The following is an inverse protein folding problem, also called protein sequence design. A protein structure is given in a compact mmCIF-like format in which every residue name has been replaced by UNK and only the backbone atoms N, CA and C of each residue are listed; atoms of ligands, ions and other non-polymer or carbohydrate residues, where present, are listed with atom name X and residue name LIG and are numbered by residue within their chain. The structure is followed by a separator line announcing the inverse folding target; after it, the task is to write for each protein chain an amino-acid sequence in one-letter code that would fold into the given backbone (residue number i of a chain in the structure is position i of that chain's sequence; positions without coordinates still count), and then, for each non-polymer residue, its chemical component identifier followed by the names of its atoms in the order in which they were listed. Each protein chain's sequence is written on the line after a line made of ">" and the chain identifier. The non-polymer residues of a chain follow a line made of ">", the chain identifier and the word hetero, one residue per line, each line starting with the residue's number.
data_IF_251441794882
#
_entry.id   IF_251441794882
#
_cell.length_a   1.000
_cell.length_b   1.000
_cell.length_c   1.000
_cell.angle_alpha   90.00
_cell.angle_beta   90.00
_cell.angle_gamma   90.00
#
_symmetry.space_group_name_H-M   'P 1'
#
loop_
_entity.id
_entity.type
_entity.pdbx_description
1 polymer ?
#
# COMPACT_ATOMS: atom_id res chain seq x y z
N UNK A 1 74.86 -43.43 42.95
CA UNK A 1 75.49 -42.88 41.73
C UNK A 1 73.89 -43.30 40.66
N UNK A 2 73.08 -42.81 40.37
CA UNK A 2 72.33 -41.91 39.87
C UNK A 2 72.42 -41.62 38.18
N UNK A 3 71.31 -41.58 37.56
CA UNK A 3 70.34 -40.81 36.40
C UNK A 3 69.15 -41.74 36.12
N UNK A 4 67.87 -41.04 36.36
CA UNK A 4 67.31 -39.38 35.46
C UNK A 4 66.43 -40.84 34.32
N UNK A 5 65.25 -40.88 34.95
CA UNK A 5 63.79 -41.38 34.26
C UNK A 5 63.91 -40.10 32.59
N UNK A 6 63.99 -40.13 31.65
CA UNK A 6 63.82 -39.36 30.63
C UNK A 6 61.75 -39.36 30.00
N UNK A 7 61.13 -38.69 30.36
CA UNK A 7 59.98 -38.84 29.88
C UNK A 7 60.08 -37.98 28.57
N UNK A 8 59.15 -38.61 27.69
CA UNK A 8 59.13 -38.52 26.02
C UNK A 8 57.54 -37.88 26.44
N UNK A 9 57.73 -36.92 25.76
CA UNK A 9 56.58 -35.69 25.21
C UNK A 9 55.80 -36.58 24.17
N UNK A 10 54.06 -36.88 24.31
CA UNK A 10 54.01 -37.15 22.88
C UNK A 10 53.42 -35.33 22.04
N UNK A 11 53.48 -35.49 20.95
CA UNK A 11 53.11 -34.49 20.36
C UNK A 11 51.47 -34.02 20.41
N UNK A 12 50.96 -33.01 20.91
CA UNK A 12 49.55 -32.85 20.91
C UNK A 12 48.84 -32.66 19.27
N UNK A 13 47.92 -33.78 19.41
CA UNK A 13 47.06 -34.29 18.33
C UNK A 13 46.20 -32.38 18.36
N UNK A 14 46.34 -32.02 17.24
CA UNK A 14 45.83 -30.38 16.39
C UNK A 14 44.24 -30.57 16.10
N UNK A 15 43.64 -30.76 17.13
CA UNK A 15 41.86 -30.45 16.43
C UNK A 15 41.52 -29.48 15.37
N UNK A 16 41.72 -29.75 14.58
CA UNK A 16 41.11 -28.70 13.72
C UNK A 16 39.49 -28.67 13.61
N UNK A 17 39.43 -27.95 14.64
CA UNK A 17 37.91 -27.57 14.25
C UNK A 17 37.48 -27.39 12.79
N UNK A 18 36.99 -28.27 12.45
CA UNK A 18 36.14 -27.91 10.70
C UNK A 18 34.65 -27.49 11.11
N UNK A 19 34.82 -26.13 11.47
CA UNK A 19 33.22 -25.19 11.02
C UNK A 19 32.92 -25.92 9.62
N UNK A 20 31.81 -26.92 10.12
CA UNK A 20 31.20 -27.35 9.18
C UNK A 20 30.62 -26.78 7.99
N UNK A 21 30.08 -26.87 6.87
CA UNK A 21 30.17 -25.87 5.04
C UNK A 21 28.77 -25.55 5.81
N UNK A 22 27.58 -26.82 6.74
CA UNK A 22 26.35 -25.67 6.73
C UNK A 22 26.69 -24.90 7.40
N UNK A 23 27.08 -24.64 8.45
CA UNK A 23 27.21 -23.66 9.19
C UNK A 23 27.49 -22.00 8.58
N UNK A 24 28.39 -21.94 7.83
CA UNK A 24 29.24 -20.94 6.61
C UNK A 24 27.39 -20.72 6.00
N UNK A 25 26.96 -21.96 4.71
CA UNK A 25 26.28 -21.39 3.72
C UNK A 25 24.48 -20.63 4.62
N UNK A 26 24.54 -21.23 5.91
CA UNK A 26 23.47 -20.56 6.39
C UNK A 26 23.51 -18.96 7.01
N UNK A 27 24.86 -18.99 7.31
CA UNK A 27 24.95 -17.68 7.35
C UNK A 27 25.07 -16.59 6.17
N UNK A 28 25.54 -17.10 5.16
CA UNK A 28 25.61 -16.46 4.06
C UNK A 28 23.81 -16.28 3.42
N UNK A 29 23.35 -17.45 3.21
CA UNK A 29 22.24 -16.64 2.64
C UNK A 29 21.41 -16.37 3.82
N UNK A 30 21.32 -16.07 5.40
CA UNK A 30 21.13 -15.12 5.77
C UNK A 30 21.77 -13.56 5.49
N UNK A 31 22.69 -13.44 5.64
CA UNK A 31 23.19 -12.38 4.93
C UNK A 31 22.73 -11.92 3.50
N UNK A 32 22.39 -12.64 2.42
CA UNK A 32 21.73 -12.76 0.93
C UNK A 32 20.44 -12.39 1.75
N UNK A 33 20.07 -12.57 2.60
CA UNK A 33 17.92 -12.75 2.61
C UNK A 33 17.95 -11.46 2.93
N UNK A 34 18.66 -10.60 4.26
CA UNK A 34 18.83 -9.45 4.89
C UNK A 34 19.33 -8.54 4.45
N UNK A 35 20.36 -8.57 3.40
CA UNK A 35 20.56 -7.37 2.30
C UNK A 35 19.47 -7.14 1.21
N UNK A 36 19.16 -8.30 0.76
CA UNK A 36 17.61 -8.32 -0.03
C UNK A 36 16.67 -7.68 0.53
N UNK A 37 16.20 -8.20 1.67
CA UNK A 37 15.40 -7.23 2.80
C UNK A 37 15.43 -5.46 2.88
N UNK A 38 16.93 -5.63 3.31
CA UNK A 38 17.57 -4.10 3.36
C UNK A 38 17.21 -2.94 1.50
N UNK A 39 17.40 -3.72 0.54
CA UNK A 39 17.59 -3.32 -0.63
C UNK A 39 15.96 -3.13 -0.90
N UNK A 40 14.95 -3.69 -0.80
CA UNK A 40 13.64 -3.62 -0.73
C UNK A 40 13.18 -2.81 0.58
N UNK A 41 12.96 -2.85 1.44
CA UNK A 41 12.67 -1.23 2.09
C UNK A 41 13.30 0.02 1.66
N UNK A 42 14.92 0.16 1.37
CA UNK A 42 15.41 0.56 0.64
C UNK A 42 14.21 1.58 -0.36
N UNK A 43 13.76 0.83 -1.38
CA UNK A 43 13.57 0.91 -2.34
C UNK A 43 11.91 1.64 -2.16
N UNK A 44 11.26 0.56 -1.69
CA UNK A 44 9.55 1.08 -0.60
C UNK A 44 9.92 2.02 0.04
N UNK A 45 10.62 2.54 0.74
CA UNK A 45 11.18 4.30 1.65
C UNK A 45 11.56 5.05 0.41
N UNK A 46 12.33 4.71 -0.38
CA UNK A 46 12.48 5.79 -1.40
C UNK A 46 11.28 6.10 -2.13
N UNK A 47 10.49 5.01 -2.44
CA UNK A 47 9.25 5.41 -3.37
C UNK A 47 8.36 6.31 -2.25
N UNK A 48 8.25 5.71 -0.98
CA UNK A 48 7.40 6.60 0.05
C UNK A 48 8.19 8.11 0.04
N UNK A 49 9.28 7.68 0.13
CA UNK A 49 9.62 9.62 0.26
C UNK A 49 9.35 10.13 -1.12
N UNK A 50 9.42 9.97 -2.48
CA UNK A 50 9.22 10.38 -3.67
C UNK A 50 7.87 11.11 -3.50
N UNK A 51 6.99 9.67 -3.28
CA UNK A 51 5.88 10.05 -3.40
C UNK A 51 5.30 11.13 -1.98
N UNK A 52 5.59 11.11 -1.03
CA UNK A 52 5.17 12.26 -0.50
C UNK A 52 6.04 13.79 -0.69
N UNK A 53 7.27 13.67 -1.20
CA UNK A 53 7.82 15.13 -2.01
C UNK A 53 7.02 15.06 -3.00
N UNK A 54 6.02 14.21 -3.76
CA UNK A 54 5.39 14.64 -4.83
C UNK A 54 4.18 15.41 -4.56
N UNK A 55 4.03 15.00 -3.51
CA UNK A 55 2.40 16.13 -2.64
C UNK A 55 3.04 17.38 -2.36
N UNK A 56 4.17 17.34 -2.09
CA UNK A 56 4.48 19.02 -1.62
C UNK A 56 4.61 19.83 -3.02
N UNK A 57 4.53 19.38 -3.84
CA UNK A 57 4.68 20.18 -4.98
C UNK A 57 3.50 20.34 -5.98
N UNK A 58 2.36 19.34 -5.44
CA UNK A 58 0.96 19.52 -5.70
C UNK A 58 0.25 20.49 -5.82
N UNK A 59 -0.02 21.61 -6.39
CA UNK A 59 -0.81 22.86 -6.63
C UNK A 59 -1.51 23.20 -5.77
N UNK A 60 -1.95 23.61 -4.72
CA UNK A 60 -2.94 23.84 -4.08
C UNK A 60 -4.01 24.95 -4.14
N UNK A 61 -4.35 24.65 -5.88
CA UNK A 61 -5.73 25.29 -6.33
C UNK A 61 -7.04 24.67 -6.13
N UNK A 62 -7.24 25.06 -5.04
CA UNK A 62 -9.13 24.09 -4.35
C UNK A 62 -10.10 24.71 -5.72
N UNK A 63 -9.62 25.52 -6.44
CA UNK A 63 -10.96 26.50 -7.33
C UNK A 63 -10.64 25.43 -8.74
N UNK A 64 -9.71 25.07 -9.03
CA UNK A 64 -9.33 24.03 -10.30
C UNK A 64 -10.12 22.62 -9.51
N UNK A 65 -9.90 22.43 -8.93
CA UNK A 65 -10.13 20.64 -8.43
C UNK A 65 -11.36 20.78 -7.91
N UNK A 66 -11.87 22.06 -7.64
CA UNK A 66 -13.84 21.90 -7.11
C UNK A 66 -14.46 21.76 -8.72
N UNK A 67 -13.93 22.76 -9.48
CA UNK A 67 -14.36 22.46 -11.10
C UNK A 67 -14.01 21.00 -11.98
N UNK A 68 -13.06 20.84 -11.54
CA UNK A 68 -13.15 19.39 -11.77
C UNK A 68 -14.01 18.15 -11.04
N UNK A 69 -14.02 18.66 -9.60
CA UNK A 69 -15.13 17.72 -9.24
C UNK A 69 -16.48 18.11 -9.74
N UNK A 70 -16.93 19.29 -9.94
CA UNK A 70 -18.16 19.51 -10.96
C UNK A 70 -18.26 18.67 -11.79
N UNK A 71 -16.96 18.81 -12.83
CA UNK A 71 -17.26 18.13 -13.91
C UNK A 71 -17.84 16.71 -13.70
N UNK A 72 -17.03 15.93 -12.80
CA UNK A 72 -17.16 14.75 -12.12
C UNK A 72 -18.39 14.22 -11.67
N UNK A 73 -19.10 15.12 -11.07
CA UNK A 73 -20.57 14.87 -10.37
C UNK A 73 -21.50 15.36 -11.69
N UNK A 74 -21.24 15.91 -12.82
CA UNK A 74 -21.87 15.80 -13.75
C UNK A 74 -21.95 14.63 -14.28
N UNK A 75 -20.90 13.90 -14.68
CA UNK A 75 -21.07 12.86 -15.30
C UNK A 75 -21.58 11.43 -14.27
N UNK A 76 -21.26 11.53 -13.25
CA UNK A 76 -22.42 10.78 -11.95
C UNK A 76 -23.69 10.82 -12.31
N UNK A 77 -23.85 12.22 -12.29
CA UNK A 77 -25.44 12.84 -12.71
C UNK A 77 -26.22 11.95 -14.10
N UNK A 78 -25.51 11.86 -15.10
CA UNK A 78 -25.40 11.22 -16.78
C UNK A 78 -25.92 9.87 -16.03
N UNK A 79 -24.99 9.37 -15.57
CA UNK A 79 -25.31 7.60 -14.96
C UNK A 79 -25.80 7.26 -13.55
N UNK A 80 -26.92 8.12 -13.11
CA UNK A 80 -27.46 8.36 -12.55
C UNK A 80 -27.61 7.69 -10.92
N UNK A 81 -26.12 8.22 -11.02
CA UNK A 81 -24.97 7.80 -9.62
C UNK A 81 -25.38 9.21 -8.82
N UNK A 82 -25.78 9.04 -7.26
CA UNK A 82 -26.65 9.95 -6.31
C UNK A 82 -26.35 9.01 -5.36
N UNK A 83 -25.14 8.29 -5.03
CA UNK A 83 -25.13 7.36 -3.96
C UNK A 83 -24.29 8.09 -2.84
N UNK A 84 -23.61 9.19 -3.19
CA UNK A 84 -22.31 9.76 -2.54
C UNK A 84 -23.20 10.58 -1.48
N UNK A 85 -23.73 11.24 -2.27
CA UNK A 85 -24.85 12.20 -1.28
C UNK A 85 -25.69 11.58 0.29
N UNK A 86 -26.43 10.67 -0.66
CA UNK A 86 -27.36 10.22 0.35
C UNK A 86 -26.54 9.23 1.41
N UNK A 87 -25.72 8.25 1.18
CA UNK A 87 -24.73 7.56 2.03
C UNK A 87 -23.85 8.20 3.10
N UNK A 88 -23.22 9.19 2.26
CA UNK A 88 -22.67 10.41 3.54
C UNK A 88 -23.78 10.94 4.40
N UNK A 89 -24.87 11.60 3.41
CA UNK A 89 -25.82 12.23 5.01
C UNK A 89 -26.32 11.36 5.67
N UNK A 90 -26.38 9.67 5.09
CA UNK A 90 -27.01 8.86 6.42
C UNK A 90 -26.33 8.91 7.10
N UNK A 91 -24.73 8.43 7.16
CA UNK A 91 -23.94 7.42 7.48
C UNK A 91 -22.66 8.13 8.61
N UNK A 92 -22.75 9.55 8.07
CA UNK A 92 -21.33 10.18 8.61
C UNK A 92 -21.69 11.25 9.76
N UNK A 93 -22.98 11.33 10.12
CA UNK A 93 -23.49 12.11 11.81
C UNK A 93 -23.99 10.84 12.61
N UNK A 94 -23.52 9.69 12.60
CA UNK A 94 -23.66 8.62 13.28
C UNK A 94 -22.35 8.36 13.95
N UNK A 95 -22.14 9.19 15.22
CA UNK A 95 -20.60 8.72 15.25
C UNK A 95 -20.01 7.43 15.43
N UNK A 96 -20.88 6.54 16.57
CA UNK A 96 -20.81 5.35 15.96
C UNK A 96 -20.24 4.40 15.13
N UNK A 97 -20.76 5.01 14.03
CA UNK A 97 -20.33 4.48 12.43
C UNK A 97 -19.48 5.14 11.93
N UNK A 98 -19.12 6.49 12.01
CA UNK A 98 -18.40 7.66 11.23
C UNK A 98 -16.88 7.17 11.96
N UNK A 99 -17.15 7.07 13.22
CA UNK A 99 -15.50 6.36 13.98
C UNK A 99 -15.09 5.03 13.29
N UNK A 100 -15.73 4.26 12.84
CA UNK A 100 -15.17 3.16 12.72
C UNK A 100 -14.82 2.81 11.22
N UNK A 101 -15.49 3.70 10.77
CA UNK A 101 -15.32 4.23 8.90
C UNK A 101 -13.76 5.03 8.57
N UNK A 102 -13.86 6.20 9.62
CA UNK A 102 -12.52 6.83 9.60
C UNK A 102 -11.79 6.08 10.07
N UNK A 103 -11.44 4.97 11.12
CA UNK A 103 -10.36 4.20 11.45
C UNK A 103 -9.83 3.66 10.28
N UNK A 104 -11.12 2.41 9.83
CA UNK A 104 -10.97 1.97 8.32
C UNK A 104 -10.19 2.96 7.59
N UNK A 105 -10.68 3.70 7.19
CA UNK A 105 -10.17 4.81 6.05
C UNK A 105 -8.76 4.83 6.21
N UNK A 106 -8.06 6.11 7.54
CA UNK A 106 -7.29 6.19 7.98
C UNK A 106 -6.03 4.66 8.19
N UNK A 107 -6.75 3.98 8.54
CA UNK A 107 -5.25 2.94 8.96
C UNK A 107 -4.96 1.66 8.20
N UNK A 108 -6.13 0.69 7.71
CA UNK A 108 -6.43 -0.05 6.93
C UNK A 108 -5.23 -0.21 5.57
N UNK A 109 -5.22 0.35 4.87
CA UNK A 109 -4.32 1.04 3.54
C UNK A 109 -2.47 0.60 3.96
N UNK A 110 -2.25 1.25 5.14
CA UNK A 110 -1.10 1.13 5.45
C UNK A 110 -0.78 0.03 6.80
N UNK A 111 -2.15 -0.78 7.25
CA UNK A 111 -1.35 -2.11 7.19
C UNK A 111 -1.55 -3.16 6.37
N UNK A 112 -2.38 -3.53 6.24
CA UNK A 112 -2.79 -4.84 5.32
C UNK A 112 -2.28 -4.84 3.72
N UNK A 113 -1.51 -3.52 2.86
CA UNK A 113 -0.93 -3.85 2.21
C UNK A 113 0.39 -3.79 2.00
N UNK A 114 1.18 -3.34 3.22
CA UNK A 114 2.49 -3.88 3.69
C UNK A 114 1.75 -5.32 4.39
N UNK A 115 1.28 -5.93 5.00
CA UNK A 115 0.99 -7.55 5.27
C UNK A 115 1.05 -8.34 4.51
N UNK A 116 0.63 -7.71 3.61
CA UNK A 116 0.57 -8.64 2.31
C UNK A 116 1.69 -8.90 1.45
N UNK A 117 2.72 -7.43 1.31
CA UNK A 117 3.73 -7.83 1.03
C UNK A 117 4.92 -8.80 1.58
N UNK A 118 4.53 -8.55 2.69
CA UNK A 118 5.31 -9.28 3.76
C UNK A 118 5.33 -10.51 3.28
N UNK A 119 4.02 -10.94 3.88
CA UNK A 119 3.51 -12.50 3.43
C UNK A 119 4.08 -12.74 1.95
N UNK A 120 4.09 -12.14 1.02
CA UNK A 120 4.30 -12.56 -0.42
C UNK A 120 6.20 -12.66 -0.48
N UNK A 121 6.78 -11.46 0.64
CA UNK A 121 7.94 -11.55 0.45
C UNK A 121 8.29 -13.22 1.28
N UNK A 122 7.32 -13.60 1.87
CA UNK A 122 8.15 -14.78 3.25
C UNK A 122 7.10 -16.08 2.91
N UNK A 123 6.28 -16.41 2.13
CA UNK A 123 5.41 -17.65 1.85
C UNK A 123 5.68 -17.93 -0.24
N UNK A 124 6.23 -16.44 -0.55
CA UNK A 124 5.98 -16.33 -2.34
C UNK A 124 6.66 -15.59 -3.18
N UNK A 125 8.07 -16.07 -2.43
CA UNK A 125 9.16 -15.19 -3.10
C UNK A 125 9.58 -14.81 -4.09
N UNK A 126 8.58 -15.94 -5.23
CA UNK A 126 9.28 -15.96 -6.90
C UNK A 126 7.85 -14.62 -7.49
N UNK A 127 6.77 -14.68 -6.47
CA UNK A 127 5.43 -13.80 -6.99
C UNK A 127 5.75 -12.59 -6.54
N UNK A 128 6.75 -12.28 -5.72
CA UNK A 128 7.04 -11.09 -4.42
C UNK A 128 6.99 -9.77 -5.45
N UNK A 129 8.16 -9.95 -6.56
CA UNK A 129 8.42 -8.73 -7.47
C UNK A 129 7.52 -8.63 -8.73
N UNK A 130 6.92 -9.63 -8.86
CA UNK A 130 5.65 -9.12 -10.01
C UNK A 130 4.37 -7.76 -9.08
N UNK A 131 4.35 -8.83 -7.83
CA UNK A 131 3.12 -8.32 -7.13
C UNK A 131 3.74 -6.95 -6.67
N UNK A 132 4.95 -6.29 -5.87
CA UNK A 132 5.53 -4.97 -5.64
C UNK A 132 5.63 -4.32 -7.57
N UNK A 133 6.45 -4.68 -8.22
CA UNK A 133 6.25 -3.76 -9.29
C UNK A 133 4.71 -3.29 -9.91
N UNK A 134 4.00 -4.22 -9.53
CA UNK A 134 2.38 -3.55 -9.80
C UNK A 134 1.30 -2.71 -8.90
N UNK A 135 2.11 -2.77 -7.65
CA UNK A 135 1.61 -1.77 -6.56
C UNK A 135 2.34 -0.30 -7.33
N UNK A 136 3.66 -0.58 -7.14
CA UNK A 136 4.14 0.47 -7.24
C UNK A 136 4.41 1.50 -8.95
N UNK A 137 4.16 0.53 -9.78
CA UNK A 137 3.60 1.52 -11.05
C UNK A 137 2.25 1.23 -11.10
N UNK A 138 1.10 0.90 -10.58
CA UNK A 138 -0.26 1.26 -10.24
C UNK A 138 0.04 2.63 -9.61
N UNK A 139 0.85 3.43 -8.19
CA UNK A 139 0.29 4.08 -7.44
C UNK A 139 1.16 5.08 -8.06
N UNK A 140 2.18 5.16 -9.19
CA UNK A 140 2.99 6.33 -9.86
C UNK A 140 1.87 6.76 -10.86
N UNK A 141 1.38 5.54 -11.60
CA UNK A 141 0.39 5.70 -12.82
C UNK A 141 -0.39 6.99 -11.82
N UNK A 142 -1.52 6.47 -10.43
CA UNK A 142 -2.21 7.03 -9.98
C UNK A 142 -1.72 8.68 -9.60
N UNK A 143 -0.19 8.58 -8.94
CA UNK A 143 -0.14 10.07 -8.59
C UNK A 143 0.31 11.19 -9.88
N UNK A 144 0.48 10.47 -10.84
CA UNK A 144 0.65 11.32 -12.23
C UNK A 144 -0.91 11.69 -12.82
N UNK A 145 -1.90 10.86 -12.35
CA UNK A 145 -3.16 11.26 -12.96
C UNK A 145 -3.50 12.47 -12.02
N UNK A 146 -3.54 12.27 -10.84
CA UNK A 146 -3.84 13.23 -9.55
C UNK A 146 -3.08 14.73 -9.86
N UNK A 147 -1.67 14.48 -10.29
CA UNK A 147 -1.16 15.64 -10.49
C UNK A 147 -1.33 16.76 -11.60
N UNK A 148 -2.10 15.86 -12.57
CA UNK A 148 -2.33 16.44 -14.14
C UNK A 148 -4.02 16.60 -13.73
N UNK A 149 -5.10 15.65 -13.06
CA UNK A 149 -6.12 15.98 -12.69
C UNK A 149 -6.78 15.88 -11.40
N UNK A 150 -6.29 17.48 -10.44
CA UNK A 150 -6.44 17.90 -9.17
C UNK A 150 -7.91 17.89 -9.18
N UNK A 151 -8.82 17.00 -8.15
CA UNK A 151 -10.37 16.50 -8.27
C UNK A 151 -10.33 17.25 -6.57
N UNK A 152 -11.36 17.45 -6.46
CA UNK A 152 -11.76 17.88 -4.94
C UNK A 152 -12.90 17.15 -4.13
N UNK A 153 -12.51 16.27 -3.38
CA UNK A 153 -13.35 15.38 -2.63
C UNK A 153 -15.10 16.03 -2.50
N UNK A 154 -15.72 15.00 -2.21
CA UNK A 154 -17.02 15.19 -1.71
C UNK A 154 -16.94 16.36 -0.55
N UNK A 155 -16.60 15.96 0.66
CA UNK A 155 -16.68 16.90 1.66
C UNK A 155 -16.02 18.14 1.58
N UNK A 156 -15.06 18.39 0.58
CA UNK A 156 -14.39 20.03 0.22
C UNK A 156 -15.50 20.65 -0.72
N UNK A 157 -16.87 20.13 -1.65
CA UNK A 157 -17.67 20.84 -1.93
C UNK A 157 -18.05 22.05 -1.87
N UNK A 158 -18.44 23.08 -2.40
CA UNK A 158 -19.69 24.22 -1.53
C UNK A 158 -20.84 24.17 -1.26
N UNK A 159 -21.55 24.34 -0.18
CA UNK A 159 -22.90 24.36 -0.09
C UNK A 159 -22.91 22.97 0.88
N UNK A 160 -22.45 21.96 1.25
CA UNK A 160 -22.23 21.86 2.96
C UNK A 160 -23.37 20.55 2.66
N UNK A 161 -23.03 20.24 1.61
CA UNK A 161 -24.24 18.72 1.26
C UNK A 161 -23.34 17.60 1.86
N UNK A 162 -22.08 17.84 1.83
CA UNK A 162 -21.31 16.87 2.06
C UNK A 162 -20.55 16.92 3.50
N UNK A 163 -21.02 15.97 4.42
CA UNK A 163 -20.01 15.63 6.09
C UNK A 163 -18.95 15.59 5.72
N UNK A 164 -17.75 16.26 6.20
CA UNK A 164 -16.39 15.49 6.55
C UNK A 164 -16.15 14.66 7.78
N UNK A 165 -16.40 13.75 7.90
CA UNK A 165 -17.36 12.63 8.91
C UNK A 165 -15.19 12.33 9.78
N UNK A 166 -13.97 12.17 8.91
CA UNK A 166 -12.75 12.75 9.52
C UNK A 166 -12.77 13.34 10.38
N UNK A 167 -12.75 14.73 9.78
CA UNK A 167 -12.80 15.89 10.94
C UNK A 167 -13.96 16.27 11.95
N UNK A 168 -15.08 15.44 11.44
CA UNK A 168 -16.43 15.30 12.91
C UNK A 168 -15.60 14.11 13.60
N UNK A 169 -14.61 12.83 13.02
CA UNK A 169 -14.27 12.04 14.51
C UNK A 169 -12.92 12.40 14.75
N UNK A 170 -11.87 13.38 14.34
CA UNK A 170 -10.54 13.62 14.90
C UNK A 170 -10.18 13.64 16.10
N UNK A 171 -11.08 13.65 16.96
CA UNK A 171 -10.92 13.52 18.48
C UNK A 171 -10.72 11.88 19.14
N UNK A 172 -11.26 11.10 18.44
CA UNK A 172 -10.86 10.04 18.75
C UNK A 172 -9.82 8.97 18.35
N UNK A 173 -9.38 9.80 16.94
CA UNK A 173 -8.52 8.83 16.33
C UNK A 173 -7.53 9.67 16.76
N UNK A 174 -5.95 8.97 15.71
CA UNK A 174 -4.70 9.20 15.12
C UNK A 174 -4.14 10.48 14.43
N UNK A 175 -5.72 10.88 13.36
CA UNK A 175 -5.86 11.86 12.32
C UNK A 175 -6.27 13.20 12.71
N UNK A 176 -5.86 13.78 11.76
CA UNK A 176 -6.14 15.33 12.01
C UNK A 176 -7.25 15.90 11.29
N UNK A 177 -7.42 17.12 11.11
CA UNK A 177 -9.28 17.30 10.76
C UNK A 177 -9.09 17.29 9.28
N UNK A 178 -7.93 17.86 8.58
CA UNK A 178 -7.28 18.19 7.08
C UNK A 178 -6.95 16.90 6.54
N UNK A 179 -7.11 15.82 6.80
CA UNK A 179 -7.24 14.51 6.14
C UNK A 179 -6.45 13.64 7.44
N UNK A 180 -6.77 12.08 6.70
CA UNK A 180 -6.04 10.59 7.57
C UNK A 180 -4.56 10.62 7.66
N UNK A 181 -3.96 12.13 7.52
CA UNK A 181 -2.66 12.61 8.08
C UNK A 181 -2.87 12.63 9.67
N UNK A 182 -1.53 11.78 10.08
CA UNK A 182 -1.43 12.37 11.81
C UNK A 182 -1.52 13.86 12.13
N UNK A 183 -2.23 14.25 13.21
CA UNK A 183 -2.79 15.45 13.38
C UNK A 183 -0.90 16.10 13.89
N UNK A 184 -1.33 17.14 12.77
CA UNK A 184 -0.29 18.21 12.57
C UNK A 184 0.70 17.95 11.17
N UNK A 185 0.13 16.87 10.49
CA UNK A 185 0.87 16.36 9.37
C UNK A 185 0.09 17.33 8.07
N UNK A 186 -1.06 17.44 8.19
CA UNK A 186 -2.41 17.91 7.60
C UNK A 186 -1.52 18.54 5.79
N UNK A 187 -1.17 19.14 6.29
CA UNK A 187 0.24 19.83 4.86
C UNK A 187 0.83 19.06 4.36
N UNK A 188 0.99 17.38 4.72
CA UNK A 188 1.81 16.65 4.10
C UNK A 188 1.44 15.50 3.05
N UNK A 189 -0.27 15.83 3.15
CA UNK A 189 -0.95 15.08 2.29
C UNK A 189 -2.32 16.00 2.27
N UNK A 190 -1.73 16.48 0.31
CA UNK A 190 -2.73 16.77 -0.25
C UNK A 190 -4.24 16.40 -0.44
N UNK A 191 -5.15 17.17 0.44
CA UNK A 191 -6.93 16.99 0.67
C UNK A 191 -7.37 16.96 -0.36
N UNK A 192 -6.67 17.83 -2.15
CA UNK A 192 -7.17 18.07 -3.05
C UNK A 192 -6.60 16.50 -4.06
N UNK A 193 -6.31 15.72 -3.55
CA UNK A 193 -5.98 14.05 -4.08
C UNK A 193 -7.21 13.15 -4.25
N UNK A 194 -8.88 13.85 -4.56
CA UNK A 194 -9.66 12.52 -4.74
C UNK A 194 -9.74 11.73 -5.91
N UNK A 195 -9.12 12.39 -7.03
CA UNK A 195 -9.37 11.14 -8.30
C UNK A 195 -7.77 10.74 -8.63
N UNK A 196 -7.08 9.55 -8.64
CA UNK A 196 -7.67 8.25 -8.53
C UNK A 196 -7.75 7.96 -6.89
N UNK A 197 -8.23 7.43 -6.41
CA UNK A 197 -8.66 6.12 -5.17
C UNK A 197 -7.93 5.40 -5.28
N UNK A 198 -6.43 5.80 -4.63
CA UNK A 198 -5.44 5.08 -4.58
C UNK A 198 -5.87 3.77 -3.34
N UNK A 199 -6.84 4.28 -2.39
CA UNK A 199 -7.35 3.06 -1.18
C UNK A 199 -7.80 2.38 -2.05
N UNK A 200 -8.71 2.47 -2.73
CA UNK A 200 -9.61 1.60 -3.47
C UNK A 200 -8.63 0.61 -4.26
N UNK A 201 -7.75 1.29 -5.34
CA UNK A 201 -6.91 0.65 -5.99
C UNK A 201 -6.25 -0.49 -5.24
N UNK A 202 -5.63 0.28 -4.21
CA UNK A 202 -4.60 -1.07 -3.40
C UNK A 202 -5.08 -2.34 -2.60
N UNK A 203 -6.71 -1.62 -2.52
CA UNK A 203 -7.54 -3.01 -2.56
C UNK A 203 -7.95 -4.03 -3.54
N UNK A 204 -7.64 -3.06 -4.42
CA UNK A 204 -7.63 -4.50 -5.82
C UNK A 204 -6.77 -5.04 -6.16
N UNK A 205 -5.40 -4.55 -5.61
CA UNK A 205 -4.18 -5.37 -5.72
C UNK A 205 -3.95 -6.14 -4.33
N UNK A 206 -4.79 -6.11 -3.56
CA UNK A 206 -4.53 -7.05 -2.11
C UNK A 206 -5.46 -8.28 -2.54
N UNK A 207 -6.39 -7.90 -3.46
CA UNK A 207 -7.57 -8.71 -3.80
C UNK A 207 -6.50 -9.69 -5.30
N UNK A 208 -6.12 -9.08 -5.85
CA UNK A 208 -5.78 -10.17 -6.71
C UNK A 208 -4.02 -10.54 -6.50
N UNK A 209 -3.35 -10.21 -5.58
CA UNK A 209 -2.37 -10.47 -4.69
C UNK A 209 -2.32 -11.69 -3.94
N UNK A 210 -3.66 -12.13 -3.45
CA UNK A 210 -3.93 -12.89 -2.61
C UNK A 210 -4.95 -14.09 -3.25
N UNK A 211 -5.29 -13.62 -4.46
CA UNK A 211 -6.53 -14.47 -5.06
C UNK A 211 -6.16 -16.21 -5.25
N UNK A 212 -4.70 -16.36 -5.79
CA UNK A 212 -3.99 -17.71 -6.26
C UNK A 212 -3.18 -18.42 -4.56
N UNK A 213 -3.19 -17.33 -3.31
CA UNK A 213 -2.91 -17.68 -2.10
C UNK A 213 -3.54 -18.46 -1.53
N UNK A 214 -5.00 -18.01 -1.50
CA UNK A 214 -6.04 -18.36 -0.41
C UNK A 214 -7.19 -18.81 -1.06
N UNK A 215 -7.76 -19.47 0.02
CA UNK A 215 -9.08 -20.55 -0.52
C UNK A 215 -10.47 -19.55 -0.36
N UNK A 216 -11.42 -20.63 -0.51
CA UNK A 216 -12.58 -19.27 -0.90
C UNK A 216 -12.23 -18.18 0.16
N UNK A 217 -12.63 -18.52 1.28
CA UNK A 217 -12.92 -17.85 2.71
C UNK A 217 -11.79 -16.65 2.33
N UNK A 218 -10.47 -17.01 2.00
CA UNK A 218 -9.64 -15.72 1.76
C UNK A 218 -9.84 -14.60 0.25
N UNK A 219 -10.35 -15.47 -0.48
CA UNK A 219 -11.31 -14.80 -1.64
C UNK A 219 -12.12 -13.18 -0.92
N UNK A 220 -13.04 -14.51 -0.33
CA UNK A 220 -14.05 -13.70 -0.23
C UNK A 220 -13.67 -12.35 0.84
N UNK A 221 -12.76 -12.35 2.40
CA UNK A 221 -12.50 -11.40 2.58
C UNK A 221 -11.54 -10.58 1.64
N UNK A 222 -11.27 -11.39 1.19
CA UNK A 222 -10.14 -9.50 0.14
C UNK A 222 -11.24 -8.78 -0.57
N UNK A 223 -12.21 -9.77 -1.55
CA UNK A 223 -13.81 -8.65 -2.18
C UNK A 223 -14.59 -8.22 -1.18
N UNK A 224 -14.61 -8.58 0.11
CA UNK A 224 -15.17 -7.47 1.10
C UNK A 224 -14.57 -6.32 1.47
N UNK A 225 -13.08 -6.39 1.51
CA UNK A 225 -12.18 -5.44 1.86
C UNK A 225 -12.02 -4.66 0.67
N UNK A 226 -12.19 -5.12 -0.47
CA UNK A 226 -12.47 -3.77 -1.69
C UNK A 226 -14.02 -3.00 -1.67
N UNK A 227 -15.15 -3.89 -1.14
CA UNK A 227 -16.24 -3.48 -1.19
C UNK A 227 -16.51 -2.27 0.22
N UNK A 228 -15.87 -2.91 1.60
CA UNK A 228 -16.01 -2.24 2.00
C UNK A 228 -14.92 -0.70 2.37
N UNK A 229 -13.71 -1.16 2.15
CA UNK A 229 -12.83 0.36 1.49
C UNK A 229 -13.69 1.19 0.16
N UNK A 230 -14.44 0.95 -0.43
CA UNK A 230 -15.23 1.65 -1.70
C UNK A 230 -16.32 2.31 -1.13
N UNK A 231 -16.76 1.56 0.29
CA UNK A 231 -18.20 2.12 0.94
C UNK A 231 -17.75 3.10 1.64
N UNK A 232 -16.68 3.00 2.40
CA UNK A 232 -15.83 3.80 3.42
C UNK A 232 -15.61 5.30 2.97
N UNK A 233 -14.94 5.11 1.62
CA UNK A 233 -14.36 6.52 0.95
C UNK A 233 -15.65 7.16 0.66
N UNK A 234 -16.30 6.75 0.27
CA UNK A 234 -17.55 7.14 -0.63
C UNK A 234 -18.34 7.94 0.42
N UNK A 235 -18.97 6.88 1.93
CA UNK A 235 -19.90 7.66 3.09
C UNK A 235 -18.98 8.35 3.90
N UNK A 236 -17.74 8.22 3.84
CA UNK A 236 -17.23 9.28 4.79
C UNK A 236 -16.68 11.05 3.93
N UNK A 237 -17.17 10.95 2.60
CA UNK A 237 -16.77 12.31 1.54
C UNK A 237 -15.60 12.28 1.30
N UNK A 238 -14.86 11.07 1.29
CA UNK A 238 -13.07 11.35 0.84
C UNK A 238 -13.20 11.10 -0.83
N UNK A 239 -13.84 10.06 -1.15
CA UNK A 239 -13.97 10.01 -2.83
C UNK A 239 -15.09 10.18 -3.59
N UNK A 240 -15.46 10.63 -5.23
CA UNK A 240 -16.43 10.09 -5.60
C UNK A 240 -16.71 8.66 -6.11
N UNK A 241 -17.77 7.76 -6.42
CA UNK A 241 -17.64 6.48 -6.84
C UNK A 241 -16.60 6.31 -8.31
N UNK A 242 -17.09 7.52 -9.21
CA UNK A 242 -15.79 7.32 -10.34
C UNK A 242 -14.45 7.51 -9.95
N UNK A 243 -14.13 7.98 -9.04
CA UNK A 243 -12.72 7.78 -8.05
C UNK A 243 -12.40 6.81 -7.88
N UNK A 244 -13.45 6.03 -7.08
CA UNK A 244 -13.07 4.24 -7.05
C UNK A 244 -12.75 3.68 -7.98
N UNK A 245 -13.37 3.48 -9.18
CA UNK A 245 -13.48 2.91 -10.71
C UNK A 245 -12.29 3.67 -10.97
N UNK A 246 -11.38 5.10 -10.95
CA UNK A 246 -10.40 4.90 -11.48
C UNK A 246 -9.16 4.90 -10.88
N UNK A 247 -9.07 4.15 -9.45
CA UNK A 247 -8.05 3.45 -8.38
C UNK A 247 -7.95 2.84 -8.86
N UNK A 248 -9.22 1.19 -9.28
CA UNK A 248 -9.40 0.28 -9.64
C UNK A 248 -8.50 -0.27 -11.14
N UNK A 249 -8.77 1.22 -11.76
CA UNK A 249 -8.11 0.73 -13.11
C UNK A 249 -7.05 1.09 -12.85
N UNK A 250 -6.66 2.06 -12.72
CA UNK A 250 -4.82 2.88 -12.66
C UNK A 250 -4.28 1.53 -12.39
N UNK A 251 -4.46 0.74 -11.28
CA UNK A 251 -4.00 -0.52 -10.38
C UNK A 251 -3.96 -1.50 -11.38
N UNK A 252 -4.91 -1.80 -11.66
CA UNK A 252 -5.46 -3.08 -12.89
C UNK A 252 -4.20 -2.63 -14.14
N UNK A 253 -4.04 -1.03 -14.68
CA UNK A 253 -3.18 -0.83 -15.34
C UNK A 253 -1.22 -1.31 -15.02
N UNK A 254 -1.00 -1.15 -13.78
CA UNK A 254 -0.36 -1.58 -13.06
C UNK A 254 0.26 -2.48 -12.88
N UNK A 255 -0.77 -3.85 -12.57
CA UNK A 255 -0.76 -5.29 -12.86
C UNK A 255 -0.33 -5.77 -13.94
N UNK A 256 -0.91 -4.88 -15.19
CA UNK A 256 -0.98 -5.58 -16.68
C UNK A 256 0.62 -5.21 -17.01
N UNK A 257 0.82 -4.18 -16.73
CA UNK A 257 2.61 -3.44 -17.35
C UNK A 257 3.18 -4.49 -16.32
N UNK A 258 3.21 -4.60 -14.73
CA UNK A 258 4.34 -5.90 -14.40
C UNK A 258 3.71 -7.25 -14.85
N UNK A 259 2.98 -7.75 -15.16
CA UNK A 259 3.08 -8.87 -15.60
C UNK A 259 3.53 -9.15 -17.48
N UNK A 260 3.48 -8.29 -18.07
CA UNK A 260 4.13 -7.59 -19.34
C UNK A 260 6.00 -7.92 -18.88
N UNK A 261 6.31 -6.70 -18.26
CA UNK A 261 7.95 -6.55 -17.61
C UNK A 261 8.17 -8.38 -17.40
N UNK A 262 7.56 -9.14 -16.58
CA UNK A 262 8.03 -9.91 -16.10
C UNK A 262 7.81 -11.21 -17.67
N UNK A 263 7.42 -11.46 -18.11
CA UNK A 263 6.81 -12.06 -19.09
C UNK A 263 8.58 -12.14 -20.04
N UNK A 264 8.53 -10.57 -19.85
CA UNK A 264 9.85 -10.08 -21.07
C UNK A 264 11.15 -10.27 -20.52
N UNK A 265 11.27 -10.65 -19.12
CA UNK A 265 12.49 -11.62 -18.60
C UNK A 265 13.41 -12.79 -19.39
N UNK A 266 14.51 -12.74 -19.85
CA UNK A 266 15.03 -13.62 -20.19
C UNK A 266 14.77 -14.62 -19.07
N UNK A 267 14.73 -16.34 -19.68
CA UNK A 267 14.98 -17.05 -18.88
C UNK A 267 16.53 -17.60 -18.00
N UNK A 268 16.86 -16.55 -17.47
CA UNK A 268 18.40 -17.03 -17.01
C UNK A 268 18.49 -18.22 -15.86
N UNK A 269 18.39 -18.93 -15.89
CA UNK A 269 19.32 -19.55 -15.24
C UNK A 269 19.47 -21.34 -15.10
N UNK A 270 20.20 -22.01 -15.80
CA UNK A 270 20.47 -23.59 -16.02
C UNK A 270 20.23 -24.17 -14.38
N UNK A 271 19.70 -24.83 -14.48
CA UNK A 271 19.30 -25.83 -13.36
C UNK A 271 20.34 -26.87 -13.66
N UNK A 272 21.34 -26.67 -12.97
CA UNK A 272 22.81 -27.30 -12.50
C UNK A 272 22.42 -29.31 -12.04
N UNK A 273 22.06 -29.90 -13.04
CA UNK A 273 21.90 -31.28 -12.57
C UNK A 273 22.76 -31.79 -12.02
#
# INVERSE_FOLDING_TARGET
>A
MSTLTGQRHAPARATTSSRGPGVRASSLARRALTATGVREVALLAALWVTYSLSRLVAADDLVVARARAADVLHVESLLHLDIESWLNGALAPITEIAVPMSFWYATLHYVVTPAVLVFLFVRHRAEYPRARNAIVIGSAIGLLAYLVLPTAPPRLMPGGHYLDALAMTSSHGWWGGDASAPAGLGHITNELAAMPSLHVGWTVWVAWALWRHTRLGGRVLACLYVAGTTFVVVATGNHWVLDAVAGAVVVAAGIVISGRIASRAPADFPVAT
#
